data_IF_935713337635
#
_entry.id   IF_935713337635
#
_cell.length_a   1.000
_cell.length_b   1.000
_cell.length_c   1.000
_cell.angle_alpha   90.00
_cell.angle_beta   90.00
_cell.angle_gamma   90.00
#
_symmetry.space_group_name_H-M   'P 1'
#
loop_
_entity.id
_entity.type
_entity.pdbx_description
1 polymer ?
#
# COMPACT_ATOMS: atom_id res chain seq x y z
N UNK A 1 23.85 53.63 -25.83
CA UNK A 1 24.12 52.90 -24.78
C UNK A 1 24.01 51.25 -25.08
N UNK A 2 25.26 50.72 -24.49
CA UNK A 2 25.10 49.17 -25.51
C UNK A 2 25.35 48.68 -24.72
N UNK A 3 23.75 47.18 -24.53
CA UNK A 3 23.64 45.81 -23.25
C UNK A 3 24.47 45.33 -23.63
N UNK A 4 25.27 45.12 -22.62
CA UNK A 4 25.94 43.70 -22.48
C UNK A 4 25.54 42.75 -21.90
N UNK A 5 25.05 41.19 -22.51
CA UNK A 5 24.28 40.49 -22.21
C UNK A 5 24.96 40.08 -21.42
N UNK A 6 23.63 39.55 -20.15
CA UNK A 6 24.29 38.81 -18.67
C UNK A 6 23.88 37.73 -19.12
N UNK A 7 24.74 36.46 -19.36
CA UNK A 7 24.53 34.92 -19.16
C UNK A 7 24.07 34.74 -18.06
N UNK A 8 22.73 33.91 -18.51
CA UNK A 8 22.00 33.05 -17.03
C UNK A 8 22.52 31.83 -16.67
N UNK A 9 23.46 31.64 -15.72
CA UNK A 9 24.14 30.89 -15.51
C UNK A 9 24.50 29.56 -14.78
N UNK A 10 23.13 29.66 -13.99
CA UNK A 10 22.89 29.02 -12.66
C UNK A 10 21.54 28.69 -12.30
N UNK A 11 20.50 27.89 -12.70
CA UNK A 11 19.62 26.85 -11.85
C UNK A 11 19.76 25.58 -11.03
N UNK A 12 19.89 26.27 -9.79
CA UNK A 12 19.79 25.13 -8.84
C UNK A 12 18.61 24.67 -8.31
N UNK A 13 18.26 23.52 -8.55
CA UNK A 13 17.01 22.95 -8.45
C UNK A 13 17.31 22.16 -7.26
N UNK A 14 16.40 23.01 -6.02
CA UNK A 14 15.93 22.48 -4.41
C UNK A 14 15.02 21.54 -4.96
N UNK A 15 14.87 20.44 -4.63
CA UNK A 15 13.82 19.43 -4.60
C UNK A 15 13.08 19.78 -3.22
N UNK A 16 12.14 20.60 -3.53
CA UNK A 16 10.44 20.62 -2.65
C UNK A 16 9.99 22.23 -2.81
N UNK A 17 8.65 21.27 -3.58
CA UNK A 17 7.56 22.50 -4.17
C UNK A 17 7.93 23.82 -4.29
N UNK A 18 8.80 24.57 -3.96
CA UNK A 18 8.77 26.09 -4.17
C UNK A 18 10.10 26.17 -5.34
N UNK A 19 9.60 26.58 -6.70
CA UNK A 19 10.36 27.55 -7.42
C UNK A 19 11.25 28.78 -7.39
N UNK A 20 12.08 28.85 -6.58
CA UNK A 20 12.78 30.17 -6.50
C UNK A 20 13.79 30.47 -7.51
N UNK A 21 13.65 30.70 -8.95
CA UNK A 21 13.93 31.49 -9.17
C UNK A 21 14.96 32.61 -9.10
N UNK A 22 16.55 31.95 -8.39
CA UNK A 22 17.67 32.88 -7.83
C UNK A 22 18.57 33.23 -9.15
N UNK A 23 18.05 34.60 -9.66
CA UNK A 23 19.31 35.53 -10.62
C UNK A 23 20.51 35.92 -9.46
N UNK A 24 21.10 35.13 -9.64
CA UNK A 24 22.82 35.61 -9.59
C UNK A 24 23.25 36.77 -10.68
N UNK A 25 23.10 37.86 -10.14
CA UNK A 25 23.89 38.74 -11.09
C UNK A 25 25.63 38.85 -10.87
N UNK A 26 26.38 38.19 -10.61
CA UNK A 26 27.59 37.89 -10.64
C UNK A 26 28.66 37.76 -11.97
N UNK A 27 29.91 38.21 -11.82
CA UNK A 27 30.69 37.82 -13.01
C UNK A 27 30.86 36.22 -13.18
N UNK A 28 30.67 35.94 -14.93
CA UNK A 28 30.72 34.91 -15.26
C UNK A 28 31.78 34.27 -14.57
N UNK A 29 31.09 32.53 -14.36
CA UNK A 29 32.39 31.47 -13.79
C UNK A 29 33.05 31.07 -14.55
N UNK A 30 34.30 30.91 -14.11
CA UNK A 30 35.09 30.42 -14.82
C UNK A 30 34.86 28.87 -15.31
N UNK A 31 35.77 28.11 -16.37
CA UNK A 31 35.49 26.76 -16.96
C UNK A 31 35.66 25.69 -15.64
N UNK A 32 36.93 26.30 -15.05
CA UNK A 32 37.59 25.71 -13.82
C UNK A 32 36.21 25.56 -12.43
N UNK A 33 35.46 26.86 -12.36
CA UNK A 33 34.46 26.87 -11.52
C UNK A 33 33.91 26.02 -11.58
N UNK A 34 32.68 26.37 -12.78
CA UNK A 34 32.14 25.49 -13.64
C UNK A 34 32.64 24.00 -13.20
N UNK A 35 33.20 23.55 -13.64
CA UNK A 35 33.85 22.12 -13.65
C UNK A 35 33.59 21.69 -12.12
N UNK A 36 34.35 22.45 -10.82
CA UNK A 36 34.52 22.37 -9.48
C UNK A 36 32.79 22.37 -8.71
N UNK A 37 32.25 23.44 -9.34
CA UNK A 37 30.76 22.76 -9.01
C UNK A 37 29.94 21.78 -9.39
N UNK A 38 30.13 21.70 -10.73
CA UNK A 38 29.56 20.37 -11.09
C UNK A 38 30.06 19.04 -9.94
N UNK A 39 31.56 18.91 -9.91
CA UNK A 39 31.88 17.72 -9.50
C UNK A 39 31.45 18.18 -7.86
N UNK A 40 31.20 18.94 -6.77
CA UNK A 40 30.69 19.07 -5.77
C UNK A 40 28.97 18.32 -5.76
N UNK A 41 28.26 19.19 -6.44
CA UNK A 41 26.88 18.91 -6.59
C UNK A 41 26.85 17.40 -6.96
N UNK A 42 27.43 16.47 -7.88
CA UNK A 42 27.49 14.91 -7.91
C UNK A 42 27.94 14.78 -6.71
N UNK A 43 28.61 14.91 -5.84
CA UNK A 43 29.01 14.17 -4.40
C UNK A 43 27.99 14.79 -4.34
N UNK A 44 27.10 15.97 -3.47
CA UNK A 44 26.40 15.71 -2.83
C UNK A 44 25.26 15.52 -3.23
N UNK A 45 24.59 14.95 -4.51
CA UNK A 45 23.79 14.06 -4.84
C UNK A 45 23.70 12.75 -4.47
N UNK A 46 25.09 12.11 -4.70
CA UNK A 46 25.30 10.63 -4.14
C UNK A 46 24.98 10.46 -2.98
N UNK A 47 25.88 11.88 -1.86
CA UNK A 47 25.19 11.51 -0.58
C UNK A 47 23.75 11.60 -0.49
N UNK A 48 22.84 11.90 -0.70
CA UNK A 48 21.58 12.49 -0.74
C UNK A 48 21.17 10.99 -1.29
N UNK A 49 21.14 10.57 -2.49
CA UNK A 49 20.82 9.05 -2.87
C UNK A 49 21.31 8.16 -1.83
N UNK A 50 22.29 7.87 -1.36
CA UNK A 50 22.92 7.09 -0.24
C UNK A 50 21.51 7.20 1.10
N UNK A 51 21.92 8.54 1.66
CA UNK A 51 21.06 8.57 2.68
C UNK A 51 19.62 8.02 2.46
N UNK A 52 18.79 8.28 1.40
CA UNK A 52 17.37 8.08 1.41
C UNK A 52 16.92 6.79 0.70
N UNK A 53 18.33 6.03 0.30
CA UNK A 53 18.19 4.42 0.19
C UNK A 53 18.49 4.01 1.26
N UNK A 54 19.06 4.25 2.59
CA UNK A 54 19.36 4.26 3.57
C UNK A 54 17.72 3.99 4.20
N UNK A 55 17.62 5.38 4.32
CA UNK A 55 15.90 5.47 5.28
C UNK A 55 14.89 4.37 4.65
N UNK A 56 15.33 4.28 3.23
CA UNK A 56 13.88 2.98 2.56
C UNK A 56 14.02 2.19 2.47
N UNK A 57 15.29 1.22 3.19
CA UNK A 57 15.68 0.14 3.38
C UNK A 57 15.29 0.30 5.34
N UNK A 58 15.61 0.59 5.95
CA UNK A 58 15.14 1.08 7.24
C UNK A 58 13.54 1.26 7.49
N UNK A 59 12.79 2.24 6.72
CA UNK A 59 11.52 2.22 6.73
C UNK A 59 10.63 0.38 5.88
N UNK A 60 11.35 0.08 5.23
CA UNK A 60 10.90 -1.37 4.55
C UNK A 60 11.38 -2.59 5.96
N UNK A 61 12.32 -2.56 6.62
CA UNK A 61 12.12 -2.94 7.51
C UNK A 61 11.40 -3.61 8.80
N UNK A 62 11.15 -1.91 9.04
CA UNK A 62 9.97 -1.99 10.08
C UNK A 62 8.46 -2.01 9.85
N UNK A 63 7.98 -1.70 8.31
CA UNK A 63 7.13 -1.91 7.92
C UNK A 63 6.74 -3.70 7.99
N UNK A 64 7.99 -4.04 7.61
CA UNK A 64 8.44 -6.31 7.41
C UNK A 64 8.00 -6.60 8.85
N UNK A 65 8.95 -5.99 9.92
CA UNK A 65 8.07 -6.33 11.49
C UNK A 65 6.97 -6.06 12.09
N UNK A 66 6.45 -4.80 11.47
CA UNK A 66 5.24 -4.83 11.98
C UNK A 66 4.09 -5.61 11.46
N UNK A 67 4.06 -6.07 10.32
CA UNK A 67 3.55 -7.19 9.27
C UNK A 67 3.70 -8.42 9.76
N UNK A 68 4.74 -8.76 10.32
CA UNK A 68 5.09 -10.27 11.15
C UNK A 68 4.20 -10.34 12.12
N UNK A 69 4.25 -8.56 13.10
CA UNK A 69 3.41 -9.15 14.52
C UNK A 69 1.88 -9.12 13.99
N UNK A 70 1.71 -8.17 13.00
CA UNK A 70 0.19 -8.40 12.54
C UNK A 70 -0.73 -10.10 12.15
N UNK A 71 0.25 -10.33 11.64
CA UNK A 71 0.46 -11.71 10.91
C UNK A 71 -0.01 -12.88 12.05
N UNK A 72 0.85 -12.66 13.31
CA UNK A 72 0.96 -13.70 13.92
C UNK A 72 -0.16 -13.76 14.69
N UNK A 73 -0.75 -11.99 15.30
CA UNK A 73 -1.72 -11.69 15.84
C UNK A 73 -2.85 -12.11 15.38
N UNK A 74 -3.30 -12.11 13.93
CA UNK A 74 -4.04 -12.90 13.12
C UNK A 74 -4.33 -14.54 13.18
N UNK A 75 -3.16 -14.74 13.12
CA UNK A 75 -2.97 -16.32 13.11
C UNK A 75 -3.74 -16.77 14.88
N UNK A 76 -3.39 -16.07 16.18
CA UNK A 76 -4.51 -16.58 16.74
C UNK A 76 -5.61 -16.87 16.87
N UNK A 77 -6.27 -15.71 16.10
CA UNK A 77 -7.48 -15.34 15.85
C UNK A 77 -8.39 -16.08 15.42
N UNK A 78 -7.60 -16.84 14.43
CA UNK A 78 -7.72 -17.31 13.43
C UNK A 78 -8.32 -18.77 13.31
N UNK A 79 -9.58 -19.86 13.33
CA UNK A 79 -9.55 -21.61 13.04
C UNK A 79 -8.22 -22.05 11.92
N UNK A 80 -7.65 -22.93 12.22
CA UNK A 80 -6.82 -23.51 11.52
C UNK A 80 -7.34 -23.91 9.91
N UNK A 81 -8.55 -23.67 9.96
CA UNK A 81 -9.25 -23.53 8.41
C UNK A 81 -9.07 -22.06 7.55
N UNK A 82 -9.31 -21.26 8.72
CA UNK A 82 -9.24 -19.61 8.34
C UNK A 82 -7.41 -19.32 7.74
N UNK A 83 -7.01 -20.00 8.50
CA UNK A 83 -5.58 -19.70 8.29
C UNK A 83 -5.21 -20.06 7.46
N UNK A 84 -5.53 -21.77 7.16
CA UNK A 84 -4.88 -22.21 5.46
C UNK A 84 -5.76 -21.05 4.52
N UNK A 85 -7.21 -20.81 4.74
CA UNK A 85 -7.49 -19.89 3.83
C UNK A 85 -7.20 -18.63 3.54
N UNK A 86 -6.67 -17.93 4.74
CA UNK A 86 -5.51 -16.52 4.57
C UNK A 86 -4.46 -16.85 3.60
N UNK A 87 -3.64 -18.19 4.55
CA UNK A 87 -2.45 -18.33 3.74
C UNK A 87 -2.54 -18.65 2.15
N UNK A 88 -3.86 -19.32 1.71
CA UNK A 88 -3.92 -19.84 0.49
C UNK A 88 -4.47 -18.43 -0.44
N UNK A 89 -5.71 -17.59 -0.16
CA UNK A 89 -6.34 -16.68 -0.89
C UNK A 89 -6.25 -15.81 -0.38
N UNK A 90 -5.48 -15.31 1.00
CA UNK A 90 -5.37 -14.12 1.23
C UNK A 90 -6.67 -13.38 1.42
N UNK A 91 -7.83 -14.26 1.94
CA UNK A 91 -9.03 -13.90 2.41
C UNK A 91 -9.63 -15.03 3.41
N UNK A 92 -10.50 -14.65 4.73
CA UNK A 92 -10.86 -15.41 4.97
C UNK A 92 -12.43 -16.01 4.91
N UNK A 93 -13.08 -16.44 5.01
CA UNK A 93 -14.43 -16.96 5.62
C UNK A 93 -15.16 -17.30 6.73
N UNK A 94 -16.40 -17.11 7.38
CA UNK A 94 -16.53 -16.70 8.33
C UNK A 94 -18.46 -16.61 8.29
N UNK A 95 -19.18 -17.55 9.28
CA UNK A 95 -20.51 -18.05 9.05
C UNK A 95 -20.80 -17.20 10.11
N UNK A 96 -21.64 -16.22 9.77
CA UNK A 96 -22.59 -15.21 10.63
C UNK A 96 -23.73 -15.43 10.60
N UNK A 97 -24.96 -14.96 11.14
CA UNK A 97 -26.28 -14.56 10.84
C UNK A 97 -26.86 -14.42 9.72
N UNK A 98 -26.48 -13.25 8.98
CA UNK A 98 -26.85 -13.12 8.22
C UNK A 98 -26.42 -13.96 6.58
N UNK A 99 -25.76 -15.18 7.04
CA UNK A 99 -24.60 -15.71 5.82
C UNK A 99 -23.35 -16.27 5.85
N UNK A 100 -22.98 -16.20 5.24
CA UNK A 100 -21.28 -16.66 4.84
C UNK A 100 -21.15 -15.43 4.26
N UNK A 101 -19.65 -14.74 5.17
CA UNK A 101 -19.34 -13.45 4.90
C UNK A 101 -17.89 -14.08 4.55
N UNK A 102 -17.11 -13.05 3.26
CA UNK A 102 -15.67 -13.20 3.13
C UNK A 102 -14.84 -11.87 3.15
N UNK A 103 -14.07 -11.86 4.23
CA UNK A 103 -13.16 -10.85 4.27
C UNK A 103 -11.98 -10.93 3.37
N UNK A 104 -12.05 -9.80 2.23
CA UNK A 104 -11.19 -9.69 1.44
C UNK A 104 -10.39 -8.57 1.10
N UNK A 105 -8.98 -8.24 1.72
CA UNK A 105 -8.41 -7.19 1.53
C UNK A 105 -7.72 -7.07 0.52
N UNK A 106 -8.08 -7.57 -0.70
CA UNK A 106 -6.76 -7.13 -1.65
C UNK A 106 -7.49 -5.62 -2.54
N UNK A 107 -9.01 -5.28 -2.28
CA UNK A 107 -9.50 -4.12 -2.49
C UNK A 107 -9.89 -3.12 -1.79
N UNK A 108 -8.93 -2.90 -0.57
CA UNK A 108 -9.23 -2.30 0.47
C UNK A 108 -10.03 -2.19 1.43
N UNK A 109 -10.59 -3.38 2.55
CA UNK A 109 -11.20 -3.84 3.10
C UNK A 109 -12.45 -4.05 2.71
N UNK A 110 -12.91 -4.75 1.46
CA UNK A 110 -14.28 -6.03 1.46
C UNK A 110 -15.28 -6.66 1.99
N UNK A 111 -16.09 -6.46 2.10
CA UNK A 111 -16.91 -8.01 2.55
C UNK A 111 -17.72 -8.15 1.94
N UNK A 112 -17.97 -9.70 1.58
CA UNK A 112 -18.72 -10.31 0.63
C UNK A 112 -19.62 -10.76 1.69
N UNK A 113 -21.21 -10.65 1.35
CA UNK A 113 -21.73 -11.68 2.06
C UNK A 113 -22.38 -12.46 0.63
N UNK A 114 -21.70 -14.23 1.31
CA UNK A 114 -21.81 -15.17 0.13
C UNK A 114 -23.39 -16.15 0.02
N UNK A 115 -23.97 -16.77 -0.77
CA UNK A 115 -24.87 -17.55 -0.60
C UNK A 115 -24.64 -18.79 0.17
N UNK A 116 -25.31 -19.77 0.18
CA UNK A 116 -25.19 -20.65 1.56
C UNK A 116 -24.17 -21.54 1.07
N UNK A 117 -23.46 -21.96 -0.16
CA UNK A 117 -23.25 -22.51 -0.60
C UNK A 117 -21.44 -22.20 -0.84
N UNK A 118 -21.24 -20.80 -0.32
CA UNK A 118 -20.58 -19.59 -0.46
C UNK A 118 -19.95 -19.84 -1.82
N UNK A 119 -20.54 -19.97 -2.62
CA UNK A 119 -20.05 -19.82 -4.36
C UNK A 119 -20.30 -18.53 -5.16
N UNK A 120 -21.48 -17.83 -4.59
CA UNK A 120 -21.88 -16.55 -5.07
C UNK A 120 -22.29 -15.29 -4.35
N UNK A 121 -21.38 -14.33 -4.36
CA UNK A 121 -21.54 -13.31 -3.70
C UNK A 121 -22.72 -12.09 -4.17
N UNK A 122 -23.67 -12.13 -2.96
CA UNK A 122 -24.86 -11.85 -2.73
C UNK A 122 -24.71 -10.30 -2.74
N UNK A 123 -23.97 -9.42 -1.81
CA UNK A 123 -23.91 -8.19 -1.20
C UNK A 123 -22.63 -7.78 -1.26
N UNK A 124 -22.19 -6.81 -1.60
CA UNK A 124 -20.19 -6.31 -1.84
C UNK A 124 -20.42 -5.28 -0.65
N UNK A 125 -19.71 -4.89 0.41
CA UNK A 125 -19.64 -4.18 1.72
C UNK A 125 -18.23 -3.22 1.44
N UNK A 126 -18.13 -2.35 1.62
CA UNK A 126 -17.22 -1.74 2.22
C UNK A 126 -16.84 -0.95 3.16
N UNK A 127 -16.06 -1.47 3.84
CA UNK A 127 -15.63 -1.28 5.29
C UNK A 127 -14.51 -0.46 5.09
N UNK A 128 -14.26 0.84 5.08
CA UNK A 128 -13.22 1.48 5.25
C UNK A 128 -12.58 1.54 6.81
N UNK A 129 -11.25 0.85 6.48
CA UNK A 129 -10.12 0.85 7.66
C UNK A 129 -8.87 1.98 7.43
N UNK A 130 -8.38 2.87 8.06
CA UNK A 130 -7.24 3.18 7.92
C UNK A 130 -6.18 2.36 6.53
N UNK A 131 -5.44 2.88 5.15
CA UNK A 131 -4.75 2.51 4.92
C UNK A 131 -3.62 2.16 5.21
N UNK A 132 -3.19 3.25 6.50
CA UNK A 132 -2.03 2.95 7.47
C UNK A 132 -1.65 1.96 7.97
N UNK A 133 -2.81 1.27 8.41
CA UNK A 133 -2.60 0.05 9.42
C UNK A 133 -2.17 -1.50 8.37
N UNK A 134 -0.99 -1.80 8.94
CA UNK A 134 -1.71 -3.58 8.29
C UNK A 134 -2.27 -4.29 7.54
N UNK A 135 -2.88 -4.93 6.63
CA UNK A 135 -3.77 -5.92 6.22
C UNK A 135 -4.23 -6.60 7.09
N UNK A 136 -3.60 -7.53 7.66
CA UNK A 136 -3.56 -8.10 8.72
C UNK A 136 -4.72 -7.71 9.83
N UNK A 137 -3.80 -7.07 10.52
CA UNK A 137 -4.77 -5.84 11.55
C UNK A 137 -6.03 -5.66 11.36
N UNK A 138 -6.45 -5.20 9.70
CA UNK A 138 -7.43 -4.72 9.04
C UNK A 138 -8.46 -5.60 9.33
N UNK A 139 -7.65 -6.88 9.09
CA UNK A 139 -8.68 -7.77 8.74
C UNK A 139 -9.26 -8.64 10.31
N UNK A 140 -8.11 -8.46 10.80
CA UNK A 140 -8.49 -9.24 12.38
C UNK A 140 -9.31 -7.89 13.18
N UNK A 141 -9.52 -6.73 13.37
CA UNK A 141 -10.54 -5.99 13.33
C UNK A 141 -11.64 -6.16 12.90
N UNK A 142 -12.34 -6.01 11.65
CA UNK A 142 -13.18 -6.51 10.97
C UNK A 142 -13.84 -7.67 11.27
N UNK A 143 -12.99 -9.19 11.72
CA UNK A 143 -13.81 -10.17 12.09
C UNK A 143 -14.30 -10.26 13.21
N UNK A 144 -13.33 -9.36 14.36
CA UNK A 144 -13.91 -9.29 15.37
C UNK A 144 -14.76 -8.47 16.22
N UNK A 145 -15.06 -6.69 14.90
CA UNK A 145 -16.06 -6.69 14.86
C UNK A 145 -17.67 -7.13 14.79
N UNK A 146 -17.57 -7.81 13.22
CA UNK A 146 -18.57 -9.00 12.63
C UNK A 146 -18.56 -10.01 13.52
N UNK A 147 -17.67 -10.12 14.72
CA UNK A 147 -18.09 -11.41 15.86
C UNK A 147 -18.72 -10.70 17.05
N UNK A 148 -18.45 -9.72 17.24
CA UNK A 148 -19.10 -9.07 18.53
C UNK A 148 -20.77 -8.32 17.99
N UNK A 149 -20.80 -7.81 16.73
CA UNK A 149 -22.26 -7.20 16.82
C UNK A 149 -22.21 -6.68 14.81
N UNK A 150 -22.77 -8.35 14.38
CA UNK A 150 -22.89 -8.10 12.90
C UNK A 150 -23.43 -6.82 12.34
N UNK A 151 -24.82 -6.83 12.83
CA UNK A 151 -25.90 -5.77 12.62
C UNK A 151 -25.45 -4.64 12.67
N UNK A 152 -24.64 -4.46 13.53
CA UNK A 152 -23.58 -2.66 13.45
C UNK A 152 -22.75 -2.48 12.55
N UNK A 153 -21.96 -3.35 12.08
CA UNK A 153 -20.96 -3.41 11.13
C UNK A 153 -21.66 -3.77 9.72
N UNK A 154 -23.26 -4.26 9.47
CA UNK A 154 -23.67 -3.68 8.47
C UNK A 154 -24.65 -2.64 8.30
N UNK A 155 -25.03 -2.37 9.01
CA UNK A 155 -25.35 -1.04 9.12
C UNK A 155 -24.53 0.17 8.84
N UNK A 156 -23.80 0.16 9.21
CA UNK A 156 -22.34 0.97 8.86
C UNK A 156 -21.69 1.31 8.08
N UNK A 157 -21.35 -0.19 7.12
CA UNK A 157 -21.22 -0.55 6.05
C UNK A 157 -21.26 0.07 4.56
N UNK A 158 -20.86 0.87 4.10
CA UNK A 158 -21.21 1.36 2.85
C UNK A 158 -21.86 0.13 1.73
N UNK A 159 -22.39 -0.26 1.22
CA UNK A 159 -23.48 -1.04 0.16
C UNK A 159 -22.83 -0.48 -1.00
N UNK A 160 -21.95 -1.50 -1.50
CA UNK A 160 -21.47 -1.03 -3.38
C UNK A 160 -22.62 -1.91 -3.93
N UNK A 161 -22.69 -1.31 -5.42
CA UNK A 161 -23.82 -1.51 -6.35
C UNK A 161 -22.42 -2.92 -7.05
N UNK A 162 -23.18 -4.15 -6.95
CA UNK A 162 -22.42 -5.05 -6.93
C UNK A 162 -23.06 -5.87 -8.39
N UNK A 163 -22.54 -6.19 -9.01
CA UNK A 163 -22.75 -7.27 -10.18
C UNK A 163 -22.81 -8.17 -9.95
N UNK A 164 -24.14 -9.56 -9.54
CA UNK A 164 -23.55 -10.74 -9.53
C UNK A 164 -22.84 -11.66 -9.90
N UNK A 165 -22.01 -11.94 -9.46
CA UNK A 165 -20.78 -12.75 -10.04
C UNK A 165 -20.45 -14.14 -10.24
N UNK A 166 -21.22 -14.53 -11.11
CA UNK A 166 -21.46 -16.43 -10.97
C UNK A 166 -20.33 -17.00 -10.52
N UNK A 167 -18.87 -15.97 -10.97
CA UNK A 167 -17.17 -16.28 -11.01
C UNK A 167 -16.60 -16.09 -10.15
N UNK A 168 -17.48 -15.68 -8.59
CA UNK A 168 -16.63 -15.67 -7.79
C UNK A 168 -15.13 -16.32 -7.33
N UNK A 169 -15.76 -17.66 -6.73
CA UNK A 169 -14.30 -18.15 -6.54
C UNK A 169 -13.61 -18.47 -8.03
N UNK A 170 -13.70 -17.78 -9.00
CA UNK A 170 -12.46 -18.35 -9.94
C UNK A 170 -11.54 -16.50 -9.43
N UNK A 171 -12.20 -15.56 -9.56
CA UNK A 171 -12.05 -14.33 -9.46
C UNK A 171 -10.79 -14.40 -7.91
N UNK A 172 -11.54 -15.08 -6.65
CA UNK A 172 -10.81 -15.07 -5.93
C UNK A 172 -9.38 -15.85 -6.15
N UNK A 173 -9.21 -17.00 -6.65
CA UNK A 173 -8.21 -17.67 -6.92
C UNK A 173 -7.58 -16.86 -7.88
N UNK A 174 -7.87 -16.00 -8.90
CA UNK A 174 -7.01 -15.09 -10.11
C UNK A 174 -6.44 -13.91 -8.72
N UNK A 175 -7.02 -13.46 -8.07
CA UNK A 175 -6.90 -12.21 -7.12
C UNK A 175 -6.03 -12.94 -6.27
N UNK A 176 -5.95 -13.61 -5.88
CA UNK A 176 -4.64 -14.28 -4.84
C UNK A 176 -3.52 -14.44 -5.61
N UNK A 177 -3.40 -15.18 -6.89
CA UNK A 177 -2.33 -15.62 -7.77
C UNK A 177 -1.65 -14.34 -8.13
N UNK A 178 -2.51 -13.11 -8.36
CA UNK A 178 -1.99 -12.00 -8.38
C UNK A 178 -1.19 -11.25 -7.42
N UNK A 179 -1.67 -11.27 -5.91
CA UNK A 179 -0.97 -10.68 -4.72
C UNK A 179 0.16 -11.27 -4.60
N UNK A 180 0.28 -12.89 -4.80
CA UNK A 180 1.55 -14.19 -4.43
C UNK A 180 2.60 -13.17 -5.31
N UNK A 181 2.58 -13.22 -6.76
CA UNK A 181 3.09 -12.79 -7.83
C UNK A 181 3.73 -10.74 -7.44
N UNK A 182 2.84 -10.34 -7.06
CA UNK A 182 3.42 -8.58 -6.23
C UNK A 182 4.07 -9.33 -5.15
N UNK A 183 3.95 -9.73 -4.07
CA UNK A 183 4.53 -10.07 -3.35
C UNK A 183 5.84 -10.57 -2.85
N UNK A 184 6.50 -11.34 -3.76
CA UNK A 184 7.54 -12.02 -4.17
C UNK A 184 8.20 -13.27 -3.22
N UNK A 185 7.11 -13.87 -3.09
CA UNK A 185 6.70 -15.16 -2.13
C UNK A 185 6.50 -16.21 -2.72
N UNK A 186 7.42 -16.25 -4.36
CA UNK A 186 7.63 -17.20 -5.05
C UNK A 186 9.08 -18.13 -4.87
N UNK A 187 9.35 -17.75 -3.97
CA UNK A 187 11.10 -17.58 -3.79
C UNK A 187 11.34 -19.23 -2.26
N UNK A 188 10.56 -19.42 -1.73
CA UNK A 188 10.96 -20.53 -0.33
C UNK A 188 9.67 -21.10 -0.72
N UNK A 189 9.93 -22.22 -1.32
CA UNK A 189 9.90 -24.04 -1.22
C UNK A 189 11.28 -24.68 -1.24
#
# INVERSE_FOLDING_TARGET
VTWSGNSITNVRTVAHDQFFRVTHFGPALTPDQIAANRREEIKANRLYENQARKEAIKHRLERAKVRRTAAAMLKTILSSEQWRDWQRYRAIRFRGRAGVFEINPASGGELYLLDHEAKVAKEKFCVHAPSSYPTEDRVASLLLALMADEDVVLQRANRCTFRNEKDYDEKRKLVARRIRAQSGEFALN
#
